data_IF_434205895506
#
_entry.id   IF_434205895506
#
_cell.length_a   1.000
_cell.length_b   1.000
_cell.length_c   1.000
_cell.angle_alpha   90.00
_cell.angle_beta   90.00
_cell.angle_gamma   90.00
#
_symmetry.space_group_name_H-M   'P 1'
#
loop_
_entity.id
_entity.type
_entity.pdbx_description
1 polymer ?
#
# COMPACT_ATOMS: atom_id res chain seq x y z
N UNK A 1 30.18 -1.78 40.81
CA UNK A 1 30.44 -0.56 40.58
C UNK A 1 29.39 -0.21 40.03
N UNK A 2 28.60 1.29 40.92
CA UNK A 2 27.40 1.55 40.95
C UNK A 2 27.20 3.08 40.08
N UNK A 3 26.28 2.81 38.39
CA UNK A 3 26.54 4.24 38.10
C UNK A 3 25.69 5.03 38.85
N UNK A 4 25.81 6.65 38.68
CA UNK A 4 25.33 7.80 39.70
C UNK A 4 24.42 7.92 39.12
N UNK A 5 23.40 8.51 40.35
CA UNK A 5 22.10 8.41 39.92
C UNK A 5 21.72 9.81 38.59
N UNK A 6 23.06 10.71 38.57
CA UNK A 6 23.05 11.76 37.20
C UNK A 6 23.17 11.09 36.01
N UNK A 7 24.07 9.68 36.22
CA UNK A 7 23.91 9.16 34.72
C UNK A 7 22.84 8.18 34.45
N UNK A 8 22.01 7.63 35.54
CA UNK A 8 21.02 6.64 35.00
C UNK A 8 20.23 7.96 34.56
N UNK A 9 19.70 9.15 35.10
CA UNK A 9 19.03 10.57 34.76
C UNK A 9 19.10 10.54 33.39
N UNK A 10 20.62 11.11 32.34
CA UNK A 10 20.71 11.73 31.58
C UNK A 10 20.79 10.72 30.62
N UNK A 11 20.73 9.19 30.76
CA UNK A 11 20.71 7.87 29.63
C UNK A 11 18.99 7.74 29.58
N UNK A 12 17.85 8.00 30.67
CA UNK A 12 16.45 7.86 30.32
C UNK A 12 16.43 9.23 29.69
N UNK A 13 16.66 10.14 30.02
CA UNK A 13 16.04 11.39 29.34
C UNK A 13 16.60 11.53 27.68
N UNK A 14 18.19 10.77 27.41
CA UNK A 14 18.64 10.70 25.73
C UNK A 14 17.67 9.69 25.61
N UNK A 15 16.83 8.39 26.26
CA UNK A 15 16.21 7.19 25.44
C UNK A 15 14.98 7.60 25.13
N UNK A 16 14.30 9.11 25.97
CA UNK A 16 12.88 9.57 25.84
C UNK A 16 12.83 10.21 24.58
N UNK A 17 14.14 10.75 24.11
CA UNK A 17 14.51 12.05 23.26
C UNK A 17 14.93 11.38 21.67
N UNK A 18 15.47 10.14 21.61
CA UNK A 18 15.64 9.00 20.50
C UNK A 18 14.36 8.85 20.36
N UNK A 19 13.68 8.28 21.47
CA UNK A 19 12.51 8.07 21.39
C UNK A 19 11.26 8.69 20.56
N UNK A 20 11.08 10.12 20.98
CA UNK A 20 10.13 11.17 20.42
C UNK A 20 10.63 11.29 18.93
N UNK A 21 11.93 11.51 18.75
CA UNK A 21 12.28 11.63 17.73
C UNK A 21 12.23 10.55 16.46
N UNK A 22 12.60 9.50 16.71
CA UNK A 22 12.22 8.06 15.94
C UNK A 22 10.28 8.10 15.75
N UNK A 23 9.91 8.28 16.77
CA UNK A 23 8.12 9.10 16.44
C UNK A 23 8.27 10.05 15.59
N UNK A 24 8.64 10.78 16.05
CA UNK A 24 8.81 12.14 15.18
C UNK A 24 9.04 11.70 13.53
N UNK A 25 9.97 10.91 13.43
CA UNK A 25 10.54 10.42 12.10
C UNK A 25 9.50 9.50 11.49
N UNK A 26 8.76 8.61 12.35
CA UNK A 26 8.12 7.64 11.71
C UNK A 26 6.79 8.22 11.05
N UNK A 27 6.01 9.02 11.82
CA UNK A 27 4.44 10.25 12.02
C UNK A 27 5.08 10.43 10.48
N UNK A 28 6.28 11.00 10.17
CA UNK A 28 6.75 12.29 9.38
C UNK A 28 6.83 10.77 7.79
N UNK A 29 7.27 9.72 7.92
CA UNK A 29 7.18 8.83 6.76
C UNK A 29 5.73 8.50 6.33
N UNK A 30 4.94 8.18 7.67
CA UNK A 30 3.81 8.22 7.07
C UNK A 30 2.77 9.24 6.63
N UNK A 31 3.05 10.52 6.96
CA UNK A 31 2.08 11.37 6.26
C UNK A 31 2.75 11.60 4.98
N UNK A 32 4.10 11.21 4.71
CA UNK A 32 4.59 11.27 3.11
C UNK A 32 4.07 10.48 2.50
N UNK A 33 3.82 9.01 2.84
CA UNK A 33 3.03 7.89 2.16
C UNK A 33 1.69 8.49 1.85
N UNK A 34 1.06 8.74 2.76
CA UNK A 34 -0.78 9.12 2.69
C UNK A 34 -0.43 9.82 1.39
N UNK A 35 0.20 10.98 1.53
CA UNK A 35 -0.29 11.86 0.30
C UNK A 35 -0.10 11.69 -0.91
N UNK A 36 1.14 10.47 -1.25
CA UNK A 36 1.76 10.18 -2.74
C UNK A 36 1.68 8.77 -3.13
N UNK A 37 0.56 8.30 -2.12
CA UNK A 37 0.12 6.74 -2.53
C UNK A 37 -1.23 6.56 -2.55
N UNK A 38 -2.37 6.34 -3.92
CA UNK A 38 -3.32 7.08 -4.37
C UNK A 38 -3.96 5.22 -4.61
N UNK A 39 -5.29 5.11 -3.79
CA UNK A 39 -5.42 4.01 -4.54
C UNK A 39 -6.90 4.19 -5.43
N UNK A 40 -6.95 2.99 -6.73
CA UNK A 40 -7.86 3.43 -7.63
C UNK A 40 -8.39 2.05 -8.15
N UNK A 41 -9.80 2.36 -7.77
CA UNK A 41 -10.91 1.16 -7.56
C UNK A 41 -11.09 1.32 -9.01
N UNK A 42 -11.17 -0.05 -9.83
CA UNK A 42 -11.70 -0.62 -10.91
C UNK A 42 -12.94 -1.67 -10.92
N UNK A 43 -13.78 -1.36 -11.45
CA UNK A 43 -15.40 -2.89 -11.59
C UNK A 43 -15.27 -3.03 -12.87
N UNK A 44 -16.03 -4.51 -13.09
CA UNK A 44 -16.75 -4.02 -14.44
C UNK A 44 -17.45 -3.08 -14.80
N UNK A 45 -18.18 -1.81 -14.01
CA UNK A 45 -18.90 -0.57 -14.74
C UNK A 45 -18.01 0.20 -15.23
N UNK A 46 -16.36 0.19 -14.55
CA UNK A 46 -15.36 1.06 -14.56
C UNK A 46 -14.32 0.31 -15.09
N UNK A 47 -14.15 -0.76 -16.04
CA UNK A 47 -13.17 -1.27 -16.79
C UNK A 47 -12.49 -0.90 -17.55
N UNK A 48 -13.66 0.29 -18.88
CA UNK A 48 -13.30 1.05 -19.92
C UNK A 48 -12.86 2.63 -19.43
N UNK A 49 -13.09 2.80 -18.37
CA UNK A 49 -11.64 4.15 -18.02
C UNK A 49 -10.46 3.54 -17.77
N UNK A 50 -9.61 4.76 -17.62
CA UNK A 50 -8.31 4.47 -17.60
C UNK A 50 -7.62 4.88 -16.36
N UNK A 51 -8.22 5.49 -15.28
CA UNK A 51 -7.51 5.57 -13.63
C UNK A 51 -8.82 5.14 -13.47
N UNK A 52 -9.93 4.41 -13.41
CA UNK A 52 -11.26 4.13 -12.39
C UNK A 52 -11.73 5.32 -11.39
N UNK A 53 -11.70 4.85 -10.31
CA UNK A 53 -12.19 5.59 -9.06
C UNK A 53 -11.65 5.99 -7.81
N UNK A 54 -10.71 6.68 -7.96
CA UNK A 54 -9.97 7.46 -6.85
C UNK A 54 -10.45 7.33 -5.42
N UNK A 55 -10.28 6.71 -4.41
CA UNK A 55 -10.15 6.93 -3.01
C UNK A 55 -9.72 7.32 -2.65
N UNK A 56 -10.19 9.18 -2.69
CA UNK A 56 -9.56 10.59 -2.14
C UNK A 56 -9.66 9.96 0.03
N UNK A 57 -10.71 9.75 0.32
CA UNK A 57 -10.35 9.33 1.82
C UNK A 57 -10.34 7.76 2.12
N UNK A 58 -8.85 6.88 2.05
CA UNK A 58 -9.17 5.67 1.81
C UNK A 58 -9.23 4.91 3.24
N UNK A 59 -8.63 5.55 4.25
CA UNK A 59 -9.76 5.15 6.00
C UNK A 59 -10.84 5.33 6.06
N UNK A 60 -12.18 5.79 4.87
CA UNK A 60 -13.03 6.04 4.76
C UNK A 60 -13.88 5.51 4.72
N UNK A 61 -15.05 4.83 5.24
CA UNK A 61 -15.43 3.83 4.69
C UNK A 61 -16.67 4.12 3.44
N UNK A 62 -17.28 5.15 3.69
CA UNK A 62 -18.53 5.63 2.89
C UNK A 62 -17.46 5.94 1.80
N UNK A 63 -16.37 6.82 1.37
CA UNK A 63 -15.43 6.68 0.54
C UNK A 63 -15.00 5.63 -0.56
N UNK A 64 -14.73 4.55 0.66
CA UNK A 64 -14.30 3.33 -0.43
C UNK A 64 -15.52 3.04 -1.19
N UNK A 65 -17.05 2.90 -0.39
CA UNK A 65 -18.12 2.11 -1.01
C UNK A 65 -18.60 3.21 -2.40
N UNK A 66 -18.41 4.52 -2.18
CA UNK A 66 -18.87 5.22 -3.36
C UNK A 66 -17.56 5.13 -4.31
N UNK A 67 -16.71 4.75 -3.94
CA UNK A 67 -15.63 4.59 -5.62
C UNK A 67 -15.98 3.14 -6.35
N UNK A 68 -17.68 2.74 -6.06
CA UNK A 68 -17.77 1.44 -6.22
C UNK A 68 -17.25 -0.15 -6.19
N UNK A 69 -16.79 -0.02 -5.29
CA UNK A 69 -16.22 -1.01 -4.16
C UNK A 69 -17.38 -2.03 -3.58
N UNK A 70 -17.35 -2.83 -3.84
CA UNK A 70 -18.14 -4.04 -3.47
C UNK A 70 -17.46 -5.03 -2.45
N UNK A 71 -17.84 -4.94 -1.57
CA UNK A 71 -16.85 -5.78 -0.13
C UNK A 71 -17.68 -7.29 -0.20
N UNK A 72 -18.45 -7.59 -1.32
CA UNK A 72 -18.91 -9.21 -1.32
C UNK A 72 -18.23 -9.86 -2.43
N UNK A 73 -17.78 -8.26 -3.38
CA UNK A 73 -16.47 -9.66 -4.24
C UNK A 73 -14.93 -9.69 -3.76
N UNK A 74 -14.84 -10.39 -4.57
CA UNK A 74 -12.74 -11.12 -4.57
C UNK A 74 -12.64 -9.64 -4.35
N UNK A 75 -10.79 -9.11 -3.95
CA UNK A 75 -10.22 -8.28 -4.35
C UNK A 75 -9.05 -8.45 -4.72
N UNK A 76 -8.74 -8.09 -5.75
CA UNK A 76 -7.22 -7.90 -6.47
C UNK A 76 -6.34 -6.30 -6.06
N UNK A 77 -5.53 -6.41 -5.69
CA UNK A 77 -4.31 -5.42 -5.38
C UNK A 77 -3.22 -5.38 -6.91
N UNK A 78 -3.15 -4.32 -7.27
CA UNK A 78 -2.38 -4.65 -8.51
C UNK A 78 -1.34 -3.20 -7.94
N UNK A 79 -0.10 -3.04 -8.07
CA UNK A 79 0.63 -2.92 -7.88
C UNK A 79 2.49 -2.39 -8.45
N UNK A 80 2.18 -1.18 -9.29
CA UNK A 80 3.16 -0.93 -10.36
C UNK A 80 4.60 -0.70 -9.85
N UNK A 81 5.74 -1.14 -10.72
CA UNK A 81 7.11 -0.82 -10.67
C UNK A 81 7.60 0.72 -11.03
N UNK A 82 9.27 0.44 -11.07
CA UNK A 82 9.84 1.73 -11.31
C UNK A 82 9.07 2.74 -12.63
N UNK A 83 9.00 4.00 -12.42
CA UNK A 83 8.24 5.00 -13.63
C UNK A 83 7.21 4.30 -14.15
N UNK A 84 6.54 3.51 -13.98
CA UNK A 84 4.94 3.39 -14.05
C UNK A 84 3.81 4.53 -13.16
N UNK A 85 2.85 4.11 -13.41
CA UNK A 85 1.44 4.56 -12.78
C UNK A 85 0.24 3.35 -13.39
N UNK A 86 -0.62 4.15 -12.65
CA UNK A 86 -2.22 3.49 -12.63
C UNK A 86 -2.61 3.02 -14.33
N UNK A 87 -1.83 4.36 -15.72
CA UNK A 87 -2.09 4.47 -16.75
C UNK A 87 -1.17 3.14 -17.17
N UNK A 88 -0.17 2.94 -17.01
CA UNK A 88 0.57 1.90 -16.84
C UNK A 88 0.24 0.54 -17.70
N UNK A 89 0.93 0.25 -19.34
CA UNK A 89 0.19 -1.30 -19.57
C UNK A 89 0.19 -2.31 -18.48
N UNK A 90 1.17 -2.39 -17.86
CA UNK A 90 1.65 -3.48 -17.02
C UNK A 90 0.86 -3.49 -15.73
N UNK A 91 -0.48 -2.55 -15.33
CA UNK A 91 -1.49 -2.39 -14.71
C UNK A 91 -2.63 -2.71 -15.13
N UNK A 92 -2.75 -1.99 -16.57
CA UNK A 92 -4.22 -1.78 -17.65
C UNK A 92 -4.17 -3.56 -17.60
N UNK A 93 -3.31 -4.40 -18.51
CA UNK A 93 -3.37 -5.30 -18.87
C UNK A 93 -4.15 -6.25 -18.08
N UNK A 94 -3.32 -6.38 -16.66
CA UNK A 94 -3.73 -7.33 -15.75
C UNK A 94 -5.03 -7.20 -15.03
N UNK A 95 -5.40 -5.94 -15.23
CA UNK A 95 -6.71 -5.42 -14.53
C UNK A 95 -7.77 -5.84 -15.86
N UNK A 96 -7.66 -5.38 -17.04
CA UNK A 96 -8.60 -6.01 -18.18
C UNK A 96 -8.97 -7.17 -17.97
N UNK A 97 -7.85 -8.34 -17.74
CA UNK A 97 -7.62 -9.79 -17.56
C UNK A 97 -8.78 -9.76 -16.41
N UNK A 98 -8.53 -9.24 -15.27
CA UNK A 98 -9.57 -9.77 -14.14
C UNK A 98 -10.95 -9.89 -14.38
N UNK A 99 -10.79 -8.51 -14.96
CA UNK A 99 -12.07 -8.05 -15.19
C UNK A 99 -12.83 -8.30 -16.14
N UNK A 100 -12.36 -8.92 -17.01
CA UNK A 100 -12.69 -9.58 -18.28
C UNK A 100 -13.84 -11.11 -17.79
N UNK A 101 -12.88 -11.66 -17.27
CA UNK A 101 -13.71 -13.06 -16.41
C UNK A 101 -14.10 -13.77 -15.66
N UNK A 102 -14.11 -12.41 -14.02
CA UNK A 102 -14.40 -12.57 -13.23
C UNK A 102 -15.20 -10.72 -12.87
N UNK A 103 -16.31 -10.95 -11.70
CA UNK A 103 -16.71 -9.87 -11.10
C UNK A 103 -15.82 -9.70 -9.64
N UNK A 104 -15.27 -8.56 -9.81
CA UNK A 104 -14.03 -8.44 -8.75
C UNK A 104 -13.50 -7.07 -8.47
N UNK A 105 -13.47 -6.68 -7.76
CA UNK A 105 -12.96 -5.55 -7.35
C UNK A 105 -10.97 -5.06 -7.77
N UNK A 106 -10.89 -4.59 -8.33
CA UNK A 106 -9.72 -4.68 -8.43
C UNK A 106 -8.86 -3.11 -7.97
N UNK A 107 -8.04 -3.12 -7.51
CA UNK A 107 -7.78 -1.82 -6.56
C UNK A 107 -5.91 -1.66 -7.38
N UNK A 108 -6.03 -0.74 -8.16
CA UNK A 108 -4.47 -0.53 -8.45
C UNK A 108 -3.61 0.49 -7.77
N UNK A 109 -3.00 0.12 -7.04
CA UNK A 109 -1.78 1.16 -6.03
C UNK A 109 -0.99 1.92 -6.80
N UNK A 110 -1.49 3.18 -7.12
CA UNK A 110 -0.45 4.23 -7.65
C UNK A 110 0.36 5.25 -6.65
N UNK A 111 1.38 4.97 -6.71
CA UNK A 111 2.88 5.64 -6.19
C UNK A 111 3.73 5.69 -7.08
N UNK A 112 3.25 6.64 -8.08
CA UNK A 112 4.33 7.16 -8.92
C UNK A 112 4.97 7.91 -8.48
N UNK A 113 4.23 8.90 -7.93
CA UNK A 113 5.15 10.39 -7.25
C UNK A 113 6.07 9.96 -6.70
N UNK A 114 6.41 8.77 -5.98
CA UNK A 114 8.08 8.37 -5.38
C UNK A 114 8.49 7.35 -5.95
N UNK A 115 8.18 7.19 -7.55
CA UNK A 115 9.51 6.57 -7.91
C UNK A 115 9.64 7.26 -9.51
N UNK A 116 10.11 8.32 -9.61
CA UNK A 116 9.76 8.99 -11.08
C UNK A 116 11.07 8.78 -11.39
N UNK A 117 11.23 8.40 -13.16
CA UNK A 117 12.62 7.85 -14.24
C UNK A 117 13.26 9.86 -13.70
N UNK A 118 14.35 9.95 -13.74
CA UNK A 118 15.37 8.87 -13.87
C UNK A 118 15.68 8.24 -12.04
N UNK A 119 15.03 8.78 -10.99
CA UNK A 119 15.36 8.19 -9.56
C UNK A 119 15.23 6.90 -8.89
N UNK A 120 15.94 6.05 -10.04
CA UNK A 120 15.74 4.48 -9.67
C UNK A 120 15.74 4.24 -8.09
N UNK A 121 16.89 4.72 -7.69
CA UNK A 121 17.55 4.44 -6.25
C UNK A 121 16.39 5.26 -5.08
N UNK A 122 15.78 6.13 -5.46
CA UNK A 122 14.55 7.06 -4.59
C UNK A 122 13.56 5.89 -4.39
N UNK A 123 12.88 5.72 -5.65
CA UNK A 123 12.06 4.77 -5.57
C UNK A 123 12.31 3.02 -4.81
N UNK A 124 13.49 3.07 -5.06
CA UNK A 124 13.94 1.43 -3.99
C UNK A 124 14.13 2.21 -2.64
N UNK A 125 14.31 3.30 -2.28
CA UNK A 125 14.36 3.61 -1.04
C UNK A 125 12.32 3.59 -0.37
N UNK A 126 11.71 3.97 -1.16
CA UNK A 126 10.58 4.42 -0.72
C UNK A 126 9.52 2.86 -0.95
N UNK A 127 9.91 1.83 -1.01
CA UNK A 127 9.46 0.12 -1.28
C UNK A 127 8.57 -0.04 -0.17
N UNK A 128 9.54 0.07 1.07
CA UNK A 128 9.31 -0.02 2.14
C UNK A 128 7.94 0.74 3.03
N UNK A 129 8.17 2.16 2.66
CA UNK A 129 7.12 2.91 3.30
C UNK A 129 5.75 2.77 2.51
N UNK A 130 6.38 2.67 1.08
CA UNK A 130 5.23 2.06 0.00
C UNK A 130 4.12 0.85 0.40
N UNK A 131 5.14 -0.06 0.77
CA UNK A 131 4.60 -1.43 1.57
C UNK A 131 3.65 -1.63 2.65
N UNK A 132 4.63 -0.55 3.56
CA UNK A 132 3.42 -0.39 4.96
C UNK A 132 2.56 0.37 4.73
N UNK A 133 2.29 1.53 3.66
CA UNK A 133 1.11 2.34 3.45
C UNK A 133 0.02 1.40 2.99
N UNK A 134 0.38 0.35 2.40
CA UNK A 134 -0.69 -0.32 1.45
C UNK A 134 -0.90 -1.28 2.57
N UNK A 135 -0.40 -2.01 3.39
CA UNK A 135 -0.48 -2.55 4.07
C UNK A 135 -1.59 -2.06 5.73
N UNK A 136 -1.77 -1.17 5.53
CA UNK A 136 -2.04 -0.04 6.41
C UNK A 136 -3.80 0.30 6.21
N UNK A 137 -3.95 0.63 4.76
CA UNK A 137 -5.16 0.32 4.05
C UNK A 137 -5.89 -0.93 3.82
N UNK A 138 -5.49 -1.70 3.96
CA UNK A 138 -5.79 -3.16 3.40
C UNK A 138 -6.41 -4.01 5.01
N UNK A 139 -5.27 -3.24 6.17
CA UNK A 139 -5.68 -4.44 7.25
C UNK A 139 -6.79 -3.17 8.08
N UNK A 140 -7.07 -1.80 7.65
CA UNK A 140 -8.25 -0.85 7.88
C UNK A 140 -9.88 -1.66 7.24
N UNK A 141 -9.37 -1.85 5.64
CA UNK A 141 -10.44 -2.37 5.07
C UNK A 141 -10.68 -4.19 5.65
N UNK A 142 -10.18 -4.81 5.95
CA UNK A 142 -9.79 -5.94 6.76
C UNK A 142 -10.97 -5.43 7.96
N UNK A 143 -10.60 -4.86 9.09
CA UNK A 143 -10.67 -4.38 10.26
C UNK A 143 -13.31 -3.81 9.81
N UNK A 144 -13.09 -2.96 8.65
CA UNK A 144 -14.31 -2.48 8.37
C UNK A 144 -15.24 -3.41 8.08
N UNK A 145 -14.19 -4.90 7.68
CA UNK A 145 -15.49 -5.64 6.76
C UNK A 145 -15.63 -5.76 5.06
N UNK A 146 -14.65 -4.81 5.22
CA UNK A 146 -14.79 -4.25 3.48
C UNK A 146 -13.50 -5.90 2.65
N UNK A 147 -12.75 -5.88 3.17
CA UNK A 147 -12.08 -7.09 2.27
C UNK A 147 -11.57 -8.30 3.35
N UNK A 148 -11.50 -9.07 2.64
CA UNK A 148 -11.50 -10.68 3.57
C UNK A 148 -10.36 -11.20 3.04
N UNK A 149 -9.59 -11.66 3.80
CA UNK A 149 -8.07 -12.28 3.67
C UNK A 149 -8.08 -13.57 2.78
N UNK A 150 -8.84 -14.36 2.82
CA UNK A 150 -8.88 -15.66 1.89
C UNK A 150 -9.62 -15.19 0.75
N UNK A 151 -9.92 -13.95 0.43
CA UNK A 151 -10.33 -13.75 -0.80
C UNK A 151 -9.51 -12.39 -1.52
N UNK A 152 -8.60 -12.00 -0.86
CA UNK A 152 -7.39 -11.15 -1.11
C UNK A 152 -6.23 -11.77 -1.78
N UNK A 153 -5.90 -10.71 -2.77
CA UNK A 153 -4.48 -11.36 -3.78
C UNK A 153 -3.80 -10.00 -4.16
N UNK A 154 -2.93 -10.14 -3.96
CA UNK A 154 -2.03 -9.20 -4.60
C UNK A 154 -0.88 -9.62 -5.34
N UNK A 155 -0.54 -8.42 -6.29
CA UNK A 155 -0.04 -8.66 -7.95
C UNK A 155 0.94 -7.44 -7.83
N UNK A 156 1.87 -7.71 -7.51
CA UNK A 156 3.37 -6.59 -7.74
C UNK A 156 4.11 -6.86 -9.05
N UNK A 157 4.34 -5.82 -10.02
CA UNK A 157 4.97 -5.88 -10.84
C UNK A 157 6.73 -5.25 -11.12
N UNK A 158 7.85 -5.81 -11.20
CA UNK A 158 8.89 -4.79 -11.35
C UNK A 158 9.30 -4.85 -9.29
N UNK A 159 9.85 -3.15 -9.47
CA UNK A 159 9.94 -2.92 -7.68
C UNK A 159 8.71 -3.15 -6.93
N UNK A 160 7.17 -3.07 -7.36
CA UNK A 160 6.38 -3.00 -7.17
C UNK A 160 5.81 -4.59 -7.01
N UNK A 161 6.32 -6.00 -6.54
CA UNK A 161 6.94 -7.62 -6.57
C UNK A 161 7.22 -6.82 -5.22
N UNK A 162 8.32 -6.32 -5.08
CA UNK A 162 8.69 -6.20 -3.58
C UNK A 162 8.21 -5.00 -2.60
N UNK A 163 6.84 -4.30 -2.92
CA UNK A 163 5.88 -3.54 -2.05
C UNK A 163 5.08 -4.66 -1.62
N UNK A 164 4.27 -5.44 -2.86
CA UNK A 164 3.71 -6.14 -2.77
C UNK A 164 4.28 -7.25 -1.23
N UNK A 165 5.50 -7.42 -1.55
CA UNK A 165 5.84 -8.78 -0.40
C UNK A 165 6.28 -7.63 0.90
N UNK A 166 6.78 -6.60 0.83
CA UNK A 166 6.50 -5.58 2.06
C UNK A 166 5.14 -5.60 2.65
N UNK A 167 3.80 -5.42 2.13
CA UNK A 167 2.74 -5.50 1.93
C UNK A 167 2.26 -6.22 3.09
N UNK A 168 2.28 -7.49 2.60
CA UNK A 168 2.07 -8.92 3.16
C UNK A 168 2.82 -9.26 4.18
N UNK A 169 4.39 -8.80 4.57
CA UNK A 169 4.81 -9.02 5.22
C UNK A 169 4.27 -8.12 6.55
N UNK A 170 4.02 -7.03 6.19
CA UNK A 170 3.28 -5.50 7.12
C UNK A 170 1.77 -5.96 8.17
N UNK A 171 1.05 -7.04 7.57
CA UNK A 171 -0.62 -7.30 7.35
C UNK A 171 -0.47 -7.61 8.79
N UNK A 172 -1.63 -7.17 9.68
CA UNK A 172 -1.64 -7.85 11.05
C UNK A 172 -2.71 -8.17 11.27
N UNK A 173 -3.95 -7.75 10.73
CA UNK A 173 -4.88 -8.73 10.32
C UNK A 173 -4.99 -10.01 10.26
N UNK A 174 -4.31 -10.53 9.55
CA UNK A 174 -3.58 -11.78 9.48
C UNK A 174 -3.00 -12.18 7.76
N UNK A 175 -2.44 -13.45 7.38
CA UNK A 175 -1.79 -13.94 6.19
C UNK A 175 -3.03 -13.50 4.91
N UNK A 176 -2.31 -12.55 4.00
CA UNK A 176 -3.05 -12.65 3.06
C UNK A 176 -3.31 -14.04 2.30
N UNK A 177 -4.03 -14.60 1.43
CA UNK A 177 -4.39 -15.74 0.70
C UNK A 177 -3.46 -16.01 -0.27
N UNK A 178 -2.72 -14.79 -0.93
CA UNK A 178 -1.87 -15.17 -2.16
C UNK A 178 -1.20 -13.37 -3.02
N UNK A 179 -0.10 -13.74 -2.83
CA UNK A 179 0.33 -12.92 -3.47
C UNK A 179 1.41 -13.49 -4.74
N UNK A 180 1.68 -12.75 -5.76
CA UNK A 180 2.22 -13.31 -7.00
C UNK A 180 3.12 -11.79 -7.66
N UNK A 181 4.37 -12.23 -7.62
CA UNK A 181 5.78 -11.20 -8.17
C UNK A 181 5.71 -11.45 -9.56
N UNK A 182 5.43 -10.16 -10.82
CA UNK A 182 5.80 -10.77 -11.93
C UNK A 182 6.89 -9.42 -12.22
N UNK A 183 7.65 -10.65 -12.58
CA UNK A 183 9.49 -10.35 -12.52
C UNK A 183 10.02 -9.70 -12.11
N UNK A 184 10.03 -9.86 -10.42
CA UNK A 184 10.81 -9.15 -9.12
C UNK A 184 12.45 -8.35 -9.21
N UNK A 185 12.52 -7.46 -9.14
CA UNK A 185 13.53 -6.79 -9.50
C UNK A 185 14.11 -7.19 -8.94
#
# INVERSE_FOLDING_TARGET
TSASPLTMANARLAAVLLLAVALQAEAASDWYHRQHVHFHVFSKDTAQTTRGVVIRRDLDKQNVLASGFNPKLDTKVLIHGFSNGVTSTAMQEPKDAYLTVSDVNVIVVDWSDLNPAPLYLAGVGNVRGVGMRVAEVLDWMVAEGLVKLDRLHIVGHSLGAHVAGVTGHNMQSGRVARITGLDPA
#
